data_IF_526703961915
#
_entry.id   IF_526703961915
#
_cell.length_a   1.000
_cell.length_b   1.000
_cell.length_c   1.000
_cell.angle_alpha   90.00
_cell.angle_beta   90.00
_cell.angle_gamma   90.00
#
_symmetry.space_group_name_H-M   'P 1'
#
loop_
_entity.id
_entity.type
_entity.pdbx_description
1 polymer ?
#
# COMPACT_ATOMS: atom_id res chain seq x y z
N UNK A 1 -14.12 2.22 -5.17
CA UNK A 1 -13.28 0.97 -5.77
C UNK A 1 -13.35 -0.43 -4.57
N UNK A 2 -12.61 -1.34 -5.06
CA UNK A 2 -11.95 -2.48 -3.51
C UNK A 2 -10.98 -3.27 -4.06
N UNK A 3 -10.01 -3.20 -3.82
CA UNK A 3 -8.62 -3.83 -3.53
C UNK A 3 -8.84 -5.02 -2.43
N UNK A 4 -7.37 -5.67 -2.83
CA UNK A 4 -7.46 -6.98 -2.07
C UNK A 4 -5.65 -6.67 -0.93
N UNK A 5 -6.26 -5.72 0.33
CA UNK A 5 -4.62 -5.48 1.16
C UNK A 5 -5.05 -6.65 1.79
N UNK A 6 -3.26 -7.28 2.27
CA UNK A 6 -3.29 -8.24 3.08
C UNK A 6 -4.32 -9.77 2.75
N UNK A 7 -4.60 -9.82 1.96
CA UNK A 7 -5.60 -10.96 1.94
C UNK A 7 -7.08 -10.84 2.09
N UNK A 8 -7.51 -9.65 2.11
CA UNK A 8 -8.98 -9.08 3.07
C UNK A 8 -9.23 -7.75 1.97
N UNK A 9 -10.40 -7.73 1.63
CA UNK A 9 -11.29 -6.40 0.70
C UNK A 9 -10.86 -5.37 1.38
N UNK A 10 -10.41 -3.82 1.01
CA UNK A 10 -10.56 -3.07 1.07
C UNK A 10 -11.35 -2.13 0.32
N UNK A 11 -12.08 -1.73 1.10
CA UNK A 11 -13.00 -0.31 -0.15
C UNK A 11 -12.32 0.73 0.20
N UNK A 12 -12.25 1.28 -1.31
CA UNK A 12 -11.75 2.62 -1.16
C UNK A 12 -12.56 3.99 -2.01
N UNK A 13 -13.01 4.95 -2.02
CA UNK A 13 -13.76 5.47 -2.68
C UNK A 13 -13.25 6.14 -3.84
N UNK A 14 -12.16 5.89 -3.86
CA UNK A 14 -11.56 6.79 -5.05
C UNK A 14 -9.93 6.22 -5.61
N UNK A 15 -9.41 5.84 -6.83
CA UNK A 15 -7.81 5.07 -7.00
C UNK A 15 -7.21 6.17 -6.58
N UNK A 16 -6.29 5.96 -5.61
CA UNK A 16 -5.41 6.41 -5.01
C UNK A 16 -3.75 5.77 -4.84
N UNK A 17 -2.89 6.72 -4.66
CA UNK A 17 -1.54 6.09 -4.35
C UNK A 17 -1.05 5.16 -3.41
N UNK A 18 -0.11 4.93 -3.36
CA UNK A 18 0.36 4.24 -2.61
C UNK A 18 0.70 4.65 -1.11
N UNK A 19 1.16 6.05 -1.63
CA UNK A 19 1.49 6.67 -0.37
C UNK A 19 0.49 7.11 0.06
N UNK A 20 -0.90 7.84 -0.42
CA UNK A 20 -1.91 8.27 0.34
C UNK A 20 -2.59 6.92 0.84
N UNK A 21 -2.41 5.54 -0.07
CA UNK A 21 -3.27 4.36 1.23
C UNK A 21 -2.70 4.34 2.39
N UNK A 22 -1.35 4.19 2.73
CA UNK A 22 0.02 4.24 3.74
C UNK A 22 -0.38 5.58 4.42
N UNK A 23 -1.06 6.61 4.41
CA UNK A 23 -1.21 8.05 5.02
C UNK A 23 -2.59 7.28 6.05
N UNK A 24 -4.09 7.08 5.05
CA UNK A 24 -4.73 6.61 5.46
C UNK A 24 -5.16 5.36 6.59
N UNK A 25 -3.68 4.52 6.39
CA UNK A 25 -3.46 3.57 7.28
C UNK A 25 -2.82 3.80 8.21
N UNK A 26 -2.81 5.43 8.83
CA UNK A 26 -1.92 5.58 9.62
C UNK A 26 -0.08 4.71 9.39
N UNK A 27 0.12 4.57 8.27
CA UNK A 27 2.04 3.96 8.01
C UNK A 27 2.32 4.97 7.37
N UNK A 28 2.32 6.16 6.98
CA UNK A 28 3.53 7.08 6.70
C UNK A 28 4.32 7.17 7.50
N UNK A 29 5.91 7.35 7.44
CA UNK A 29 6.80 7.84 7.76
C UNK A 29 7.52 6.24 8.36
N UNK A 30 6.22 5.05 8.65
CA UNK A 30 6.83 3.93 8.92
C UNK A 30 7.95 3.06 7.89
N UNK A 31 8.55 2.24 8.37
CA UNK A 31 9.39 1.53 7.49
C UNK A 31 8.36 0.49 7.04
N UNK A 32 7.91 0.44 5.95
CA UNK A 32 7.31 -0.77 5.69
C UNK A 32 7.91 -1.04 3.64
N UNK A 33 7.24 -2.99 3.67
CA UNK A 33 7.63 -2.91 2.30
C UNK A 33 6.21 -3.43 1.84
N UNK A 34 6.04 -2.39 0.60
CA UNK A 34 4.78 -3.10 -0.53
C UNK A 34 5.00 -3.26 -1.32
N UNK A 35 3.95 -4.22 -1.63
CA UNK A 35 4.32 -5.13 -2.59
C UNK A 35 2.80 -4.72 -3.76
N UNK A 36 2.82 -4.45 -5.05
CA UNK A 36 1.46 -4.00 -5.94
C UNK A 36 1.67 -5.32 -6.98
N UNK A 37 0.26 -6.37 -7.07
CA UNK A 37 0.02 -7.27 -7.69
C UNK A 37 1.69 -8.16 -8.18
N UNK A 38 2.24 -8.48 -7.16
CA UNK A 38 3.67 -9.05 -6.59
C UNK A 38 4.82 -8.55 -6.83
N UNK A 39 4.58 -6.99 -7.11
CA UNK A 39 5.87 -7.02 -7.23
C UNK A 39 6.07 -5.60 -5.73
N UNK A 40 7.57 -5.68 -5.72
CA UNK A 40 7.51 -4.49 -4.25
C UNK A 40 7.96 -3.50 -5.04
N UNK A 41 7.21 -2.47 -4.74
CA UNK A 41 7.35 -0.68 -4.99
C UNK A 41 8.09 -0.12 -4.05
N UNK A 42 9.49 0.60 -4.30
CA UNK A 42 10.15 1.58 -3.40
C UNK A 42 9.51 2.36 -2.79
N UNK A 43 10.31 3.08 -1.76
CA UNK A 43 9.51 4.34 -1.47
C UNK A 43 9.61 5.43 -2.34
N UNK A 44 10.32 5.60 -3.38
CA UNK A 44 10.52 6.83 -3.79
C UNK A 44 9.61 6.94 -4.93
N UNK A 45 8.89 5.79 -5.53
CA UNK A 45 8.19 5.33 -6.03
C UNK A 45 6.23 5.81 -5.36
N UNK A 46 6.65 5.33 -4.08
CA UNK A 46 4.96 5.56 -3.46
C UNK A 46 3.97 6.39 -3.95
N UNK A 47 4.76 7.53 -4.11
CA UNK A 47 3.91 9.16 -4.03
C UNK A 47 3.21 9.25 -5.86
N UNK A 48 3.88 8.25 -6.91
CA UNK A 48 3.53 8.16 -7.82
C UNK A 48 3.28 7.11 -8.60
N UNK A 49 2.67 5.94 -7.79
CA UNK A 49 2.45 4.97 -8.41
C UNK A 49 0.48 4.61 -7.79
N UNK A 50 -0.08 4.35 -8.69
CA UNK A 50 -1.39 4.65 -8.45
C UNK A 50 -1.99 3.33 -8.38
N UNK A 51 -3.04 2.65 -7.06
CA UNK A 51 -3.84 1.61 -7.40
C UNK A 51 -4.79 1.55 -7.89
N UNK A 52 -5.13 0.62 -8.86
CA UNK A 52 -5.86 0.55 -9.66
C UNK A 52 -7.18 -0.58 -8.90
N UNK A 53 -8.39 0.02 -9.29
CA UNK A 53 -9.57 -0.71 -8.88
C UNK A 53 -8.93 -2.88 -9.10
N UNK A 54 -9.20 -3.39 -8.08
CA UNK A 54 -8.88 -4.98 -7.93
C UNK A 54 -7.59 -4.93 -7.62
N UNK A 55 -6.70 -4.03 -7.75
CA UNK A 55 -5.50 -4.61 -7.50
C UNK A 55 -4.92 -5.47 -6.25
N UNK A 56 -4.08 -6.00 -6.27
CA UNK A 56 -3.42 -6.73 -4.84
C UNK A 56 -2.63 -6.18 -4.07
N UNK A 57 -2.61 -5.59 -3.22
CA UNK A 57 -1.77 -4.81 -2.44
C UNK A 57 -0.90 -5.64 -0.68
N UNK A 58 0.09 -5.69 -0.92
CA UNK A 58 0.22 -6.22 0.98
C UNK A 58 1.21 -5.62 1.33
N UNK A 59 1.17 -5.47 2.48
CA UNK A 59 2.13 -4.27 3.30
C UNK A 59 2.66 -4.99 4.66
N UNK A 60 3.75 -4.95 4.87
CA UNK A 60 4.62 -5.43 5.97
C UNK A 60 5.44 -4.24 6.27
N UNK A 61 4.95 -4.24 7.60
CA UNK A 61 5.35 -3.29 8.62
C UNK A 61 6.84 -3.87 9.19
N UNK A 62 8.24 -3.30 8.72
CA UNK A 62 9.24 -3.73 9.94
C UNK A 62 9.41 -3.23 11.38
N UNK A 63 9.56 -4.23 12.36
CA UNK A 63 9.91 -3.96 13.33
C UNK A 63 11.22 -3.45 13.35
N UNK A 64 11.21 -1.74 14.41
CA UNK A 64 11.70 -1.15 14.57
C UNK A 64 12.86 -1.81 15.70
N UNK A 65 13.92 -1.70 15.98
CA UNK A 65 14.84 -2.39 16.87
C UNK A 65 15.41 -3.39 17.19
N UNK A 66 14.14 -4.56 16.39
CA UNK A 66 14.18 -5.83 16.93
C UNK A 66 13.68 -6.06 18.47
#
# INVERSE_FOLDING_TARGET
MTITLNGAPHPHPEPVSIAQLLENLGLDGKPVVVELDGQAIFPRDHSQTLIQPGACVEIVTLAAGG
#
